data_IF_721310013354
#
_entry.id   IF_721310013354
#
_cell.length_a   1.000
_cell.length_b   1.000
_cell.length_c   1.000
_cell.angle_alpha   90.00
_cell.angle_beta   90.00
_cell.angle_gamma   90.00
#
_symmetry.space_group_name_H-M   'P 1'
#
loop_
_entity.id
_entity.type
_entity.pdbx_description
1 polymer ?
#
# COMPACT_ATOMS: atom_id res chain seq x y z
N UNK A 1 -26.39 -4.16 15.40
CA UNK A 1 -25.73 -3.62 16.90
C UNK A 1 -24.33 -3.87 16.08
N UNK A 2 -23.30 -2.54 16.24
CA UNK A 2 -21.82 -2.65 16.08
C UNK A 2 -21.30 -3.75 16.46
N UNK A 3 -20.47 -4.45 16.74
CA UNK A 3 -19.55 -5.56 16.95
C UNK A 3 -18.65 -4.88 17.72
N UNK A 4 -18.55 -5.39 18.26
CA UNK A 4 -16.84 -5.11 19.63
C UNK A 4 -15.83 -5.71 18.51
N UNK A 5 -14.57 -5.23 18.59
CA UNK A 5 -13.65 -5.02 18.02
C UNK A 5 -12.22 -5.26 18.75
N UNK A 6 -11.24 -6.08 18.91
CA UNK A 6 -9.94 -6.29 19.27
C UNK A 6 -8.86 -6.44 18.18
N UNK A 7 -8.12 -5.70 18.86
CA UNK A 7 -6.45 -5.88 17.84
C UNK A 7 -5.35 -6.25 18.46
N UNK A 8 -4.89 -7.05 17.94
CA UNK A 8 -3.40 -7.61 18.37
C UNK A 8 -2.20 -7.27 17.71
N UNK A 9 -1.14 -6.36 17.94
CA UNK A 9 -0.45 -5.74 17.49
C UNK A 9 -1.11 -3.98 16.77
N UNK A 10 0.26 -3.09 17.67
CA UNK A 10 -0.56 -1.58 17.83
C UNK A 10 0.41 -1.13 16.54
N UNK A 11 0.85 -1.86 15.72
CA UNK A 11 1.68 -1.13 14.58
C UNK A 11 1.03 -0.08 13.87
N UNK A 12 1.51 0.23 12.62
CA UNK A 12 0.90 0.98 11.76
C UNK A 12 -0.63 0.67 11.29
N UNK A 13 -0.87 -1.08 10.75
CA UNK A 13 -2.24 -1.20 10.26
C UNK A 13 -2.69 -1.31 11.48
N UNK A 14 -2.48 -1.86 12.61
CA UNK A 14 -3.49 -2.22 14.05
C UNK A 14 -3.88 -0.93 14.79
N UNK A 15 -3.01 -0.34 14.72
CA UNK A 15 -3.72 1.39 14.99
C UNK A 15 -4.26 2.10 13.91
N UNK A 16 -3.94 2.16 12.97
CA UNK A 16 -5.23 2.75 11.75
C UNK A 16 -6.63 2.10 11.95
N UNK A 17 -6.59 0.58 11.83
CA UNK A 17 -7.95 -0.09 11.95
C UNK A 17 -8.75 0.52 13.25
N UNK A 18 -7.62 0.58 14.55
CA UNK A 18 -8.53 1.11 15.42
C UNK A 18 -8.74 2.30 15.56
N UNK A 19 -8.21 3.24 14.86
CA UNK A 19 -8.33 4.94 14.92
C UNK A 19 -9.80 5.15 13.93
N UNK A 20 -9.83 3.88 12.22
CA UNK A 20 -11.21 3.88 11.44
C UNK A 20 -12.39 3.81 12.29
N UNK A 21 -12.26 2.53 12.87
CA UNK A 21 -13.70 1.79 13.55
C UNK A 21 -14.32 2.66 14.86
N UNK A 22 -12.73 3.20 15.35
CA UNK A 22 -13.58 3.91 16.65
C UNK A 22 -14.30 5.22 15.87
N UNK A 23 -13.90 5.53 14.86
CA UNK A 23 -14.58 6.99 14.10
C UNK A 23 -15.68 6.44 13.83
N UNK A 24 -16.01 5.26 12.73
CA UNK A 24 -17.34 4.94 12.81
C UNK A 24 -18.04 4.57 13.72
N UNK A 25 -17.96 4.54 15.01
CA UNK A 25 -18.64 4.16 16.36
C UNK A 25 -18.61 2.84 16.70
N UNK A 26 -17.07 2.40 16.21
CA UNK A 26 -17.29 0.65 16.76
C UNK A 26 -16.67 0.69 18.85
N UNK A 27 -16.54 0.16 19.17
CA UNK A 27 -16.17 -0.26 20.62
C UNK A 27 -14.75 -0.98 20.38
N UNK A 28 -13.62 -0.32 20.40
CA UNK A 28 -12.23 -0.93 20.16
C UNK A 28 -11.65 -0.91 21.29
N UNK A 29 -10.62 -1.68 21.19
CA UNK A 29 -9.66 -2.16 22.35
C UNK A 29 -8.53 -2.81 21.42
N UNK A 30 -7.23 -2.61 22.02
CA UNK A 30 -6.28 -3.06 21.12
C UNK A 30 -5.16 -3.75 22.15
N UNK A 31 -4.23 -4.66 21.69
CA UNK A 31 -2.92 -5.07 22.97
C UNK A 31 -1.88 -5.19 22.17
N UNK A 32 -0.28 -4.92 22.42
CA UNK A 32 1.12 -4.93 21.85
C UNK A 32 1.90 -5.62 22.88
N UNK A 33 2.97 -6.19 22.07
CA UNK A 33 3.96 -6.57 23.88
C UNK A 33 5.07 -5.78 23.64
N UNK A 34 4.82 -4.60 22.77
CA UNK A 34 5.89 -3.10 22.46
C UNK A 34 5.14 -2.38 23.95
N UNK A 35 5.72 -1.76 24.35
CA UNK A 35 4.89 -0.65 25.52
C UNK A 35 5.41 0.53 24.80
N UNK A 36 6.54 1.04 23.65
CA UNK A 36 6.14 2.47 22.95
C UNK A 36 5.29 2.17 22.24
N UNK A 37 4.66 1.01 21.15
CA UNK A 37 3.74 0.82 20.28
C UNK A 37 1.88 1.29 21.52
N UNK A 38 2.09 0.83 22.26
CA UNK A 38 0.58 1.26 23.43
C UNK A 38 1.21 2.21 23.86
N UNK A 39 2.27 2.81 23.98
CA UNK A 39 2.51 4.23 24.66
C UNK A 39 1.64 5.42 23.50
N UNK A 40 2.70 5.41 22.04
CA UNK A 40 2.20 6.29 21.19
C UNK A 40 0.42 5.64 20.64
N UNK A 41 -0.14 4.35 20.68
CA UNK A 41 -1.39 4.43 20.45
C UNK A 41 -1.91 5.07 21.11
N UNK A 42 -1.72 4.85 22.30
CA UNK A 42 -2.91 5.62 23.24
C UNK A 42 -3.03 7.52 23.26
N UNK A 43 -1.55 7.97 22.71
CA UNK A 43 -1.14 9.38 22.33
C UNK A 43 -2.23 9.66 21.58
N UNK A 44 -2.50 8.77 20.02
CA UNK A 44 -3.29 8.89 19.50
C UNK A 44 -5.25 8.37 19.58
N UNK A 45 -5.59 8.26 21.05
CA UNK A 45 -6.64 7.95 21.66
C UNK A 45 -7.02 6.45 21.53
N UNK A 46 -6.44 5.67 21.09
CA UNK A 46 -6.69 4.15 21.24
C UNK A 46 -6.47 3.32 22.40
N UNK A 47 -7.69 2.72 23.08
CA UNK A 47 -7.54 1.97 23.99
C UNK A 47 -6.71 0.74 24.09
N UNK A 48 -5.37 0.71 24.09
CA UNK A 48 -3.94 0.03 24.27
C UNK A 48 -3.85 -0.71 25.46
N UNK A 49 -3.30 -1.81 25.69
CA UNK A 49 -3.02 -2.68 26.69
C UNK A 49 -1.52 -3.47 26.59
N UNK A 50 -0.62 -2.98 27.64
CA UNK A 50 0.25 -4.12 26.93
C UNK A 50 0.27 -5.63 27.40
N UNK A 51 0.77 -6.41 26.21
CA UNK A 51 0.45 -7.72 26.36
C UNK A 51 1.44 -8.13 27.53
N UNK A 52 1.14 -9.43 28.00
CA UNK A 52 2.51 -10.14 29.08
C UNK A 52 2.69 -11.21 27.68
N UNK A 53 3.91 -11.53 27.61
CA UNK A 53 4.75 -12.30 26.21
C UNK A 53 3.84 -13.88 26.52
N UNK A 54 3.25 -13.91 28.26
CA UNK A 54 2.63 -15.12 28.38
C UNK A 54 1.03 -14.85 28.17
N UNK A 55 0.39 -14.89 27.42
CA UNK A 55 -1.24 -14.53 27.20
C UNK A 55 -1.45 -14.34 28.60
N UNK A 56 -1.68 -13.71 29.14
CA UNK A 56 -2.42 -14.49 30.58
C UNK A 56 -3.75 -14.04 30.32
N UNK A 57 -4.46 -14.95 31.33
CA UNK A 57 -5.62 -14.80 31.24
C UNK A 57 -6.70 -13.23 31.91
N UNK A 58 -6.48 -12.37 30.94
CA UNK A 58 -7.26 -10.96 30.87
C UNK A 58 -8.69 -11.58 30.61
N UNK A 59 -9.32 -12.17 31.88
CA UNK A 59 -10.76 -12.54 32.08
C UNK A 59 -11.89 -10.80 31.96
N UNK A 60 -12.61 -11.58 30.45
CA UNK A 60 -14.16 -10.77 30.86
C UNK A 60 -14.02 -9.62 29.54
N UNK A 61 -12.93 -9.65 28.54
CA UNK A 61 -12.91 -8.88 27.03
C UNK A 61 -13.93 -9.58 26.08
N UNK A 62 -14.91 -9.68 26.00
CA UNK A 62 -15.83 -10.13 24.67
C UNK A 62 -15.56 -9.17 23.79
N UNK A 63 -14.80 -9.60 22.83
CA UNK A 63 -14.76 -9.53 21.25
C UNK A 63 -15.49 -10.37 20.33
N UNK A 64 -16.02 -9.34 19.26
CA UNK A 64 -16.96 -9.95 18.30
C UNK A 64 -16.11 -10.88 16.71
N UNK A 65 -15.10 -9.55 16.74
CA UNK A 65 -14.17 -9.44 15.63
C UNK A 65 -12.55 -9.28 16.84
N UNK A 66 -11.51 -10.05 15.88
CA UNK A 66 -10.54 -10.34 16.44
C UNK A 66 -9.74 -9.93 15.03
N UNK A 67 -8.92 -8.91 15.07
CA UNK A 67 -7.31 -8.51 13.87
C UNK A 67 -6.60 -8.60 14.79
N UNK A 68 -5.98 -9.72 13.57
CA UNK A 68 -4.41 -9.78 13.91
C UNK A 68 -3.00 -9.16 13.01
N UNK A 69 -2.84 -8.01 13.42
CA UNK A 69 -1.99 -7.38 13.18
C UNK A 69 -0.42 -7.12 13.41
N UNK A 70 -0.02 -8.44 13.55
CA UNK A 70 1.29 -8.56 13.79
C UNK A 70 2.29 -9.08 12.73
N UNK A 71 3.59 -8.93 12.83
CA UNK A 71 4.35 -9.44 12.02
C UNK A 71 4.19 -11.21 11.12
N UNK A 72 3.99 -11.40 9.64
CA UNK A 72 3.94 -12.86 9.77
C UNK A 72 4.72 -14.00 10.25
N UNK A 73 6.05 -13.62 10.51
CA UNK A 73 6.42 -15.18 11.18
C UNK A 73 5.85 -15.18 12.82
N UNK A 74 4.84 -14.52 13.28
CA UNK A 74 4.42 -14.67 14.87
C UNK A 74 3.22 -14.37 14.16
N UNK A 75 2.38 -14.79 12.92
CA UNK A 75 0.92 -14.55 12.97
C UNK A 75 0.13 -16.19 13.25
N UNK A 76 0.51 -17.11 12.79
CA UNK A 76 -0.31 -18.30 13.18
C UNK A 76 -0.08 -18.33 14.53
N UNK A 77 1.22 -18.51 15.94
CA UNK A 77 0.61 -18.93 16.84
C UNK A 77 0.08 -17.59 17.51
N UNK A 78 0.11 -16.44 17.07
CA UNK A 78 -0.88 -15.36 17.63
C UNK A 78 -2.58 -15.87 17.90
N UNK A 79 -2.91 -16.39 16.34
CA UNK A 79 -3.97 -16.43 15.53
C UNK A 79 -4.50 -17.66 16.08
N UNK A 80 -4.14 -19.01 16.89
CA UNK A 80 -4.10 -20.13 17.83
C UNK A 80 -4.15 -19.51 18.91
N UNK A 81 -3.18 -18.60 19.83
CA UNK A 81 -3.83 -18.43 21.05
C UNK A 81 -5.26 -17.68 20.71
N UNK A 82 -5.34 -16.30 20.10
CA UNK A 82 -6.67 -15.39 19.92
C UNK A 82 -7.78 -16.23 20.13
N UNK A 83 -7.84 -17.55 19.32
CA UNK A 83 -8.75 -18.42 18.77
C UNK A 83 -9.19 -19.28 20.21
N UNK A 84 -8.54 -19.59 21.03
CA UNK A 84 -8.59 -19.90 22.26
C UNK A 84 -9.38 -19.11 22.94
N UNK A 85 -8.70 -17.85 23.34
CA UNK A 85 -9.09 -16.57 23.92
C UNK A 85 -10.07 -15.64 23.73
N UNK A 86 -10.67 -15.87 22.92
CA UNK A 86 -12.09 -15.17 22.14
C UNK A 86 -12.71 -15.86 21.42
N UNK A 87 -14.15 -16.47 22.27
CA UNK A 87 -14.52 -17.96 22.03
C UNK A 87 -15.97 -17.44 21.22
N UNK A 88 -16.08 -17.67 19.96
CA UNK A 88 -17.02 -17.21 18.90
C UNK A 88 -16.64 -16.09 18.29
N UNK A 89 -15.64 -15.23 18.33
CA UNK A 89 -14.88 -14.15 17.73
C UNK A 89 -14.59 -14.64 16.43
N UNK A 90 -14.84 -13.53 15.03
CA UNK A 90 -14.10 -13.75 13.89
C UNK A 90 -12.99 -13.43 14.22
N UNK A 91 -12.08 -13.71 13.41
CA UNK A 91 -10.59 -13.82 13.44
C UNK A 91 -9.96 -13.34 12.32
N UNK A 92 -9.59 -12.47 12.14
CA UNK A 92 -9.50 -11.55 10.84
C UNK A 92 -7.46 -11.48 10.72
N UNK A 93 -6.82 -12.01 10.34
CA UNK A 93 -5.35 -12.02 9.97
C UNK A 93 -5.07 -10.94 8.98
N UNK A 94 -4.59 -9.42 9.04
CA UNK A 94 -4.06 -9.01 8.06
C UNK A 94 -2.59 -8.69 7.44
N UNK A 95 -1.80 -9.84 7.64
CA UNK A 95 -0.61 -10.14 7.32
C UNK A 95 -0.84 -10.05 5.49
N UNK A 96 0.42 -9.90 4.69
CA UNK A 96 0.56 -9.74 3.62
C UNK A 96 0.74 -11.30 2.27
N UNK A 97 0.65 -12.30 3.44
CA UNK A 97 0.75 -13.31 3.23
C UNK A 97 -0.10 -14.39 3.63
N UNK A 98 -0.40 -15.54 3.01
CA UNK A 98 -2.00 -16.20 3.05
C UNK A 98 -1.00 -17.86 3.58
N UNK A 99 -0.70 -18.83 2.62
CA UNK A 99 -0.16 -19.93 2.55
C UNK A 99 0.54 -20.20 3.70
N UNK A 100 1.65 -19.45 4.23
CA UNK A 100 2.84 -20.41 4.87
C UNK A 100 1.94 -19.94 6.32
N UNK A 101 1.04 -19.08 6.36
CA UNK A 101 0.26 -18.98 7.74
C UNK A 101 -0.97 -19.96 8.03
N UNK A 102 -1.50 -20.31 6.79
CA UNK A 102 -2.43 -21.10 7.34
C UNK A 102 -1.66 -22.78 7.32
N UNK A 103 -0.61 -22.90 6.69
CA UNK A 103 0.26 -24.50 6.31
C UNK A 103 0.30 -24.34 7.96
N UNK A 104 0.60 -23.77 8.92
CA UNK A 104 0.94 -23.50 10.34
C UNK A 104 -0.09 -23.58 11.43
N UNK A 105 -0.95 -23.70 10.66
CA UNK A 105 -2.71 -23.27 11.83
C UNK A 105 -2.86 -25.15 11.92
N UNK A 106 -3.49 -24.90 13.17
CA UNK A 106 -4.50 -26.25 13.30
C UNK A 106 -5.56 -26.40 12.68
N UNK A 107 -5.91 -27.40 11.98
CA UNK A 107 -7.26 -27.87 11.07
C UNK A 107 -8.55 -27.90 11.83
N UNK A 108 -8.68 -27.36 13.17
CA UNK A 108 -10.07 -27.36 13.94
C UNK A 108 -10.02 -25.68 13.37
N UNK A 109 -8.78 -24.80 13.51
CA UNK A 109 -9.08 -23.31 13.00
C UNK A 109 -9.50 -23.19 12.30
N UNK A 110 -8.91 -23.91 11.01
CA UNK A 110 -9.00 -23.85 8.98
C UNK A 110 -10.68 -24.06 9.02
N UNK A 111 -10.74 -25.61 10.01
CA UNK A 111 -12.09 -25.39 9.70
C UNK A 111 -13.27 -24.73 10.19
N UNK A 112 -12.96 -24.19 11.39
CA UNK A 112 -14.47 -23.34 12.12
C UNK A 112 -14.86 -22.22 11.23
N UNK A 113 -13.96 -22.10 10.07
CA UNK A 113 -14.39 -21.10 9.42
C UNK A 113 -14.60 -19.86 9.83
N UNK A 114 -14.12 -19.55 10.87
CA UNK A 114 -13.72 -17.93 11.92
C UNK A 114 -12.59 -17.32 11.69
N UNK A 115 -11.70 -18.21 11.00
CA UNK A 115 -10.05 -17.81 11.04
C UNK A 115 -10.07 -17.41 9.54
N UNK A 116 -10.08 -16.23 8.74
CA UNK A 116 -9.49 -15.09 8.12
C UNK A 116 -8.82 -14.96 7.47
N UNK A 117 -8.23 -14.55 6.32
CA UNK A 117 -7.36 -13.61 5.84
C UNK A 117 -7.96 -12.01 5.47
N UNK A 118 -7.30 -11.19 5.87
CA UNK A 118 -7.90 -9.89 5.53
C UNK A 118 -6.90 -8.92 5.08
N UNK A 119 -6.10 -8.90 4.04
CA UNK A 119 -4.93 -8.22 3.59
C UNK A 119 -5.86 -6.63 3.25
N UNK A 120 -5.40 -5.65 3.79
CA UNK A 120 -4.92 -4.79 3.39
C UNK A 120 -3.71 -3.93 2.22
N UNK A 121 -4.60 -3.84 0.51
CA UNK A 121 -3.67 -3.65 0.26
C UNK A 121 -3.08 -1.87 0.46
N UNK A 122 -2.95 -1.56 1.39
CA UNK A 122 -2.23 -0.34 1.84
C UNK A 122 -1.21 -0.50 2.62
N UNK A 123 -0.19 0.60 2.75
CA UNK A 123 0.55 0.80 3.71
C UNK A 123 1.39 1.99 3.37
N UNK A 124 2.56 2.31 4.06
CA UNK A 124 3.47 3.21 3.82
C UNK A 124 4.91 2.27 4.59
N UNK A 125 5.87 3.38 3.96
CA UNK A 125 7.33 3.02 3.92
C UNK A 125 8.05 2.85 5.32
N UNK A 126 6.66 3.89 6.28
CA UNK A 126 7.53 4.32 7.92
C UNK A 126 6.68 3.31 8.85
N UNK A 127 7.29 2.86 9.27
CA UNK A 127 6.23 1.55 10.30
C UNK A 127 5.73 1.79 11.68
N UNK A 128 5.13 1.63 12.28
CA UNK A 128 5.05 1.82 13.94
C UNK A 128 3.42 2.97 13.47
N UNK A 129 2.58 3.00 15.14
CA UNK A 129 1.85 3.78 15.52
C UNK A 129 1.79 5.20 15.29
N UNK A 130 3.39 5.88 15.24
CA UNK A 130 3.11 7.32 15.03
C UNK A 130 2.60 7.42 13.67
N UNK A 131 2.58 7.06 12.62
CA UNK A 131 2.34 6.71 11.01
C UNK A 131 0.76 6.34 10.74
N UNK A 132 -0.16 6.03 11.85
CA UNK A 132 -1.12 5.53 11.66
C UNK A 132 -2.46 6.63 11.44
N UNK A 133 -3.33 6.21 10.59
CA UNK A 133 -4.45 7.37 9.75
C UNK A 133 -5.44 6.69 10.05
N UNK A 134 -6.78 7.56 10.73
CA UNK A 134 -7.71 6.66 10.29
C UNK A 134 -8.35 6.46 8.85
N UNK A 135 -7.70 7.18 7.76
CA UNK A 135 -8.05 7.34 6.75
C UNK A 135 -7.67 6.37 5.84
N UNK A 136 -6.51 5.75 6.18
CA UNK A 136 -5.20 4.75 5.53
C UNK A 136 -6.30 3.76 4.77
N UNK A 137 -7.60 3.28 4.79
CA UNK A 137 -8.24 2.08 3.97
C UNK A 137 -8.75 2.83 2.97
N UNK A 138 -9.58 4.19 3.11
CA UNK A 138 -10.31 4.88 2.27
C UNK A 138 -10.15 4.13 0.78
N UNK A 139 -10.60 3.85 0.30
CA UNK A 139 -10.74 3.25 -1.19
C UNK A 139 -9.66 2.19 -1.22
N UNK A 140 -9.07 2.02 -0.44
CA UNK A 140 -8.08 0.73 -0.32
C UNK A 140 -8.57 -0.54 -1.17
N UNK A 141 -8.57 -1.65 -1.38
CA UNK A 141 -8.77 -2.66 -1.65
C UNK A 141 -8.33 -3.43 -0.42
N UNK A 142 -9.15 -4.54 0.34
CA UNK A 142 -8.74 -5.43 1.16
C UNK A 142 -8.91 -6.85 0.26
N UNK A 143 -7.86 -7.60 0.58
CA UNK A 143 -8.28 -9.27 -0.10
C UNK A 143 -8.59 -9.85 0.85
N UNK A 144 -9.94 -10.34 0.83
CA UNK A 144 -10.59 -11.58 1.59
C UNK A 144 -10.12 -13.21 1.20
N UNK A 145 -9.87 -14.35 1.67
CA UNK A 145 -9.88 -15.04 1.37
C UNK A 145 -10.13 -16.25 2.95
N UNK A 146 -10.33 -17.63 2.49
CA UNK A 146 -11.22 -18.45 3.23
C UNK A 146 -11.92 -17.68 4.00
N UNK A 147 -12.62 -18.69 5.13
CA UNK A 147 -13.69 -18.78 6.15
C UNK A 147 -15.41 -18.83 5.31
N UNK A 148 -15.93 -18.87 6.79
CA UNK A 148 -17.76 -18.82 6.52
C UNK A 148 -18.51 -17.86 5.61
N UNK A 149 -19.48 -18.44 4.92
CA UNK A 149 -20.21 -16.99 4.96
C UNK A 149 -20.42 -16.02 5.53
N UNK A 150 -20.76 -16.84 6.53
CA UNK A 150 -21.12 -15.77 8.25
C UNK A 150 -20.17 -14.68 8.38
N UNK A 151 -18.77 -15.49 8.56
CA UNK A 151 -17.72 -14.58 8.92
C UNK A 151 -17.09 -13.95 7.34
N UNK A 152 -17.68 -14.04 6.30
CA UNK A 152 -17.70 -13.07 5.17
C UNK A 152 -18.36 -11.57 5.45
N UNK A 153 -19.89 -12.06 5.47
CA UNK A 153 -20.54 -10.83 5.79
C UNK A 153 -20.12 -9.71 6.78
N UNK A 154 -20.08 -10.28 8.20
CA UNK A 154 -19.11 -9.98 9.20
C UNK A 154 -17.99 -8.94 8.70
N UNK A 155 -17.13 -9.40 8.06
CA UNK A 155 -15.91 -8.72 7.55
C UNK A 155 -16.27 -7.94 6.54
N UNK A 156 -16.84 -8.30 5.71
CA UNK A 156 -17.52 -7.06 4.88
C UNK A 156 -18.04 -5.85 5.20
N UNK A 157 -19.05 -6.10 6.25
CA UNK A 157 -19.71 -4.94 7.18
C UNK A 157 -18.62 -4.21 7.67
N UNK A 158 -17.22 -4.72 8.57
CA UNK A 158 -16.36 -3.95 9.06
C UNK A 158 -15.40 -3.11 8.23
N UNK A 159 -14.99 -3.50 6.99
CA UNK A 159 -13.70 -3.33 6.08
C UNK A 159 -14.82 -1.96 5.36
N UNK A 160 -16.19 -2.21 4.80
CA UNK A 160 -16.69 -1.18 4.43
C UNK A 160 -16.80 -0.01 5.43
N UNK A 161 -17.37 0.02 6.19
CA UNK A 161 -17.23 0.99 7.74
C UNK A 161 -15.77 1.12 7.58
N UNK A 162 -14.80 0.83 7.24
CA UNK A 162 -13.67 1.84 7.24
C UNK A 162 -13.24 2.35 5.91
N UNK A 163 -14.24 2.47 5.15
CA UNK A 163 -14.07 2.51 3.60
C UNK A 163 -13.08 1.60 2.97
N UNK A 164 -12.73 0.43 3.16
CA UNK A 164 -12.05 -0.10 2.04
C UNK A 164 -13.76 -1.16 1.13
N UNK A 165 -12.69 -1.62 -0.34
CA UNK A 165 -13.43 -2.19 -0.97
C UNK A 165 -13.02 -3.42 -1.24
N UNK A 166 -13.48 -4.29 -1.75
CA UNK A 166 -13.32 -5.68 -0.82
C UNK A 166 -13.12 -6.64 -2.58
N UNK A 167 -11.84 -7.39 -2.36
CA UNK A 167 -12.05 -8.67 -3.17
C UNK A 167 -11.85 -9.76 -2.58
N UNK A 168 -12.30 -10.96 -2.57
CA UNK A 168 -12.18 -12.11 -2.52
C UNK A 168 -11.20 -13.16 -3.22
N UNK A 169 -10.40 -13.94 -3.08
CA UNK A 169 -9.56 -14.74 -3.61
C UNK A 169 -9.20 -15.79 -2.81
N UNK A 170 -8.95 -17.01 -3.61
CA UNK A 170 -8.24 -18.33 -2.51
C UNK A 170 -6.83 -17.87 -2.40
N UNK A 171 -6.50 -18.79 -1.39
CA UNK A 171 -5.03 -18.16 -0.66
C UNK A 171 -3.98 -18.34 -1.43
N UNK A 172 -3.76 -19.47 -2.79
CA UNK A 172 -2.84 -19.26 -3.33
C UNK A 172 -2.39 -18.15 -5.11
N UNK A 173 -4.12 -18.02 -4.94
CA UNK A 173 -3.85 -17.18 -6.05
C UNK A 173 -3.93 -15.44 -5.06
N UNK A 174 -4.43 -15.23 -4.10
CA UNK A 174 -3.67 -14.04 -3.53
C UNK A 174 -1.97 -13.86 -3.38
N UNK A 175 -1.79 -15.13 -2.66
CA UNK A 175 0.16 -15.17 -2.46
C UNK A 175 0.67 -14.89 -3.99
N UNK A 176 0.42 -15.58 -5.02
CA UNK A 176 0.83 -15.34 -6.78
C UNK A 176 0.69 -13.91 -6.87
N UNK A 177 -0.90 -13.44 -6.75
CA UNK A 177 -0.78 -11.97 -7.22
C UNK A 177 0.12 -11.20 -6.85
N UNK A 178 0.42 -10.97 -5.34
CA UNK A 178 0.92 -10.38 -4.74
C UNK A 178 2.43 -10.42 -4.23
N UNK A 179 2.71 -11.54 -5.12
CA UNK A 179 4.07 -11.53 -5.49
C UNK A 179 4.79 -10.99 -7.01
N UNK A 180 3.67 -10.45 -7.39
CA UNK A 180 3.45 -10.03 -9.12
C UNK A 180 3.71 -7.92 -8.78
N UNK A 181 2.91 -7.77 -7.72
CA UNK A 181 2.01 -6.60 -7.85
C UNK A 181 2.86 -5.72 -6.82
N UNK A 182 3.55 -6.77 -5.54
CA UNK A 182 4.09 -5.70 -4.94
C UNK A 182 5.35 -6.20 -3.90
N UNK A 183 5.54 -7.62 -3.66
CA UNK A 183 6.55 -8.86 -3.32
C UNK A 183 7.94 -8.08 -4.14
N UNK A 184 7.68 -8.71 -5.93
CA UNK A 184 8.76 -8.81 -6.67
C UNK A 184 9.28 -6.94 -7.42
N UNK A 185 8.14 -5.67 -7.04
CA UNK A 185 8.31 -4.69 -6.74
C UNK A 185 9.33 -4.16 -6.08
N UNK A 186 9.18 -4.52 -4.31
CA UNK A 186 9.99 -4.35 -4.20
C UNK A 186 10.92 -4.69 -4.11
N UNK A 187 11.13 -5.44 -4.55
CA UNK A 187 13.35 -6.57 -4.63
C UNK A 187 14.12 -5.98 -5.13
N UNK A 188 13.31 -5.50 -6.98
CA UNK A 188 13.93 -4.79 -7.66
C UNK A 188 14.04 -3.28 -7.49
N UNK A 189 13.00 -2.72 -6.77
CA UNK A 189 13.56 -1.42 -5.96
C UNK A 189 14.93 -1.47 -5.08
N UNK A 190 14.64 -2.24 -4.23
CA UNK A 190 15.91 -2.58 -3.16
C UNK A 190 16.98 -3.07 -4.27
N UNK A 191 17.17 -3.90 -4.88
CA UNK A 191 17.87 -3.89 -5.89
C UNK A 191 18.72 -3.39 -6.35
N UNK A 192 18.27 -2.37 -7.06
CA UNK A 192 18.60 -0.74 -7.66
C UNK A 192 18.73 0.18 -6.73
N UNK A 193 18.46 0.40 -5.33
CA UNK A 193 19.15 1.04 -4.71
C UNK A 193 19.96 1.02 -4.19
N UNK A 194 20.18 -0.60 -3.81
CA UNK A 194 22.04 -1.14 -3.36
C UNK A 194 22.94 -0.87 -4.44
N UNK A 195 22.67 -1.02 -5.70
CA UNK A 195 23.78 -0.33 -6.74
C UNK A 195 24.35 1.22 -6.28
N UNK A 196 23.33 2.11 -6.16
CA UNK A 196 23.77 3.63 -5.32
C UNK A 196 24.63 3.70 -4.67
N UNK A 197 24.99 2.57 -3.41
CA UNK A 197 25.98 2.72 -2.35
C UNK A 197 27.51 3.40 -2.44
N UNK A 198 27.92 2.64 -4.10
CA UNK A 198 28.94 2.70 -4.34
C UNK A 198 29.23 3.93 -5.53
N UNK A 199 27.82 4.36 -5.69
CA UNK A 199 27.94 5.52 -6.80
C UNK A 199 28.46 6.84 -6.33
N UNK A 200 29.33 6.94 -7.09
CA UNK A 200 30.19 9.02 -7.17
C UNK A 200 28.99 10.02 -6.81
N UNK A 201 29.51 11.12 -5.88
CA UNK A 201 28.27 12.12 -5.15
C UNK A 201 27.79 12.89 -6.64
N UNK A 202 28.44 13.36 -7.53
CA UNK A 202 28.34 13.59 -8.95
C UNK A 202 27.73 12.74 -9.72
N UNK A 203 27.62 11.20 -9.61
CA UNK A 203 26.44 10.55 -10.75
C UNK A 203 25.04 11.22 -9.79
N UNK A 204 24.89 10.74 -8.30
CA UNK A 204 23.75 10.96 -7.99
C UNK A 204 23.01 12.40 -7.72
N UNK A 205 24.29 13.45 -8.22
CA UNK A 205 23.68 14.84 -8.41
C UNK A 205 22.75 14.98 -9.40
N UNK A 206 22.58 14.10 -10.48
CA UNK A 206 21.92 14.34 -11.95
C UNK A 206 20.71 13.29 -11.84
N UNK A 207 20.62 12.44 -10.78
CA UNK A 207 19.24 12.08 -10.58
C UNK A 207 18.23 12.63 -10.69
N UNK A 208 17.35 12.36 -11.67
CA UNK A 208 15.84 12.84 -11.42
C UNK A 208 14.81 12.15 -11.02
N UNK A 209 13.44 12.42 -10.60
CA UNK A 209 11.97 12.06 -10.63
C UNK A 209 11.87 10.44 -10.97
N UNK A 210 12.45 10.40 -11.83
CA UNK A 210 12.68 8.59 -12.70
C UNK A 210 13.32 7.61 -11.38
N UNK A 211 14.42 7.93 -11.06
CA UNK A 211 15.67 7.25 -10.08
C UNK A 211 14.18 7.30 -9.08
N UNK A 212 13.63 8.61 -8.25
CA UNK A 212 13.44 8.63 -6.88
C UNK A 212 12.11 7.38 -7.11
N UNK A 213 11.29 7.20 -7.97
CA UNK A 213 9.69 6.88 -8.06
C UNK A 213 9.97 5.73 -8.18
N UNK A 214 11.62 5.22 -8.67
CA UNK A 214 11.60 3.52 -8.86
C UNK A 214 12.29 3.14 -7.27
N UNK A 215 12.89 3.99 -6.72
CA UNK A 215 13.86 3.15 -5.34
C UNK A 215 12.86 3.40 -4.14
N UNK A 216 11.67 4.67 -4.85
CA UNK A 216 10.67 5.04 -3.12
C UNK A 216 10.31 4.35 -2.33
N UNK A 217 10.25 2.84 -2.77
CA UNK A 217 9.62 1.73 -1.81
C UNK A 217 10.98 0.63 -1.27
N UNK A 218 12.23 1.20 -1.66
CA UNK A 218 13.28 0.50 -1.21
C UNK A 218 13.31 1.34 0.29
N UNK A 219 12.69 2.33 0.60
CA UNK A 219 13.33 2.83 2.39
C UNK A 219 12.20 1.92 3.36
N UNK A 220 11.48 0.72 3.14
CA UNK A 220 10.93 -0.18 3.73
C UNK A 220 11.39 -0.91 5.21
N UNK A 221 10.95 -1.31 6.35
CA UNK A 221 11.81 -1.95 6.93
C UNK A 221 12.05 -3.49 6.57
N UNK A 222 13.41 -3.47 6.96
CA UNK A 222 14.20 -4.78 5.99
C UNK A 222 13.96 -6.14 6.84
N UNK A 223 12.78 -5.75 8.06
CA UNK A 223 12.79 -7.07 9.09
C UNK A 223 11.72 -7.52 8.46
N UNK A 224 10.75 -6.63 8.70
CA UNK A 224 9.21 -6.88 8.35
C UNK A 224 9.55 -7.77 6.82
N UNK A 225 9.77 -6.59 5.76
CA UNK A 225 10.04 -7.53 4.33
C UNK A 225 10.85 -8.64 4.60
N UNK A 226 12.11 -9.28 5.22
CA UNK A 226 12.50 -10.48 5.77
C UNK A 226 11.17 -11.17 5.80
N UNK A 227 10.01 -11.13 6.49
CA UNK A 227 9.22 -12.48 6.86
C UNK A 227 8.32 -12.39 5.70
N UNK A 228 7.56 -10.93 5.11
CA UNK A 228 6.95 -11.61 4.28
C UNK A 228 7.45 -11.92 2.95
N UNK A 229 8.86 -11.76 2.57
CA UNK A 229 9.14 -12.54 1.37
C UNK A 229 9.66 -14.24 1.45
N UNK A 230 9.95 -14.58 2.63
CA UNK A 230 9.99 -15.94 3.34
C UNK A 230 8.97 -16.62 3.56
N UNK A 231 7.81 -15.94 4.17
CA UNK A 231 5.85 -16.33 3.74
C UNK A 231 5.87 -16.76 2.19
N UNK A 232 6.24 -16.23 1.47
CA UNK A 232 5.90 -16.08 0.00
C UNK A 232 6.71 -16.80 -0.96
N UNK A 233 8.23 -17.73 -0.42
CA UNK A 233 9.35 -17.14 -1.25
C UNK A 233 9.39 -18.11 -3.05
N UNK A 234 8.68 -19.44 -2.65
CA UNK A 234 7.82 -20.09 -3.98
C UNK A 234 7.49 -19.51 -5.32
N UNK A 235 6.53 -18.04 -4.92
CA UNK A 235 5.63 -17.29 -5.66
C UNK A 235 6.59 -16.31 -5.98
N UNK A 236 7.02 -15.56 -5.53
CA UNK A 236 8.19 -14.61 -5.41
C UNK A 236 9.89 -14.98 -6.38
N UNK A 237 10.32 -16.24 -5.87
CA UNK A 237 11.17 -16.65 -6.48
C UNK A 237 10.40 -17.02 -8.12
N UNK A 238 9.89 -17.40 -7.97
CA UNK A 238 8.76 -17.95 -9.43
C UNK A 238 9.26 -16.75 -10.57
N UNK A 239 8.29 -15.40 -9.67
CA UNK A 239 8.46 -14.14 -10.56
C UNK A 239 9.74 -12.85 -11.54
N UNK A 240 10.38 -13.47 -10.18
CA UNK A 240 11.80 -12.59 -9.74
C UNK A 240 13.03 -13.56 -10.92
N UNK A 241 12.44 -14.41 -10.61
CA UNK A 241 13.58 -15.77 -12.12
C UNK A 241 13.13 -14.95 -13.62
N UNK A 242 11.36 -14.65 -14.06
CA UNK A 242 11.07 -14.06 -14.89
C UNK A 242 11.89 -12.54 -15.34
N UNK A 243 11.90 -11.96 -14.54
CA UNK A 243 12.44 -10.14 -14.21
C UNK A 243 13.90 -10.72 -14.47
N UNK A 244 14.41 -11.08 -13.85
CA UNK A 244 16.36 -11.45 -14.00
C UNK A 244 16.19 -11.95 -15.22
N UNK A 245 15.83 -13.20 -16.03
CA UNK A 245 15.79 -13.61 -17.49
C UNK A 245 16.03 -12.39 -18.40
N UNK A 246 14.34 -11.30 -18.52
CA UNK A 246 14.10 -10.54 -18.88
C UNK A 246 15.32 -9.38 -18.92
N UNK A 247 16.25 -9.12 -17.61
CA UNK A 247 16.81 -8.28 -17.41
C UNK A 247 18.53 -8.69 -18.06
N UNK A 248 18.73 -10.16 -18.15
CA UNK A 248 19.85 -10.26 -18.83
C UNK A 248 19.70 -10.68 -20.13
N UNK A 249 18.85 -11.05 -20.96
CA UNK A 249 18.59 -11.06 -22.38
C UNK A 249 18.76 -9.29 -22.81
N UNK A 250 18.13 -8.33 -21.77
CA UNK A 250 18.14 -6.79 -22.29
C UNK A 250 19.59 -6.64 -22.58
N UNK A 251 20.44 -7.08 -21.36
CA UNK A 251 21.74 -6.37 -21.40
C UNK A 251 22.38 -7.32 -22.53
N UNK A 252 22.41 -8.45 -22.80
CA UNK A 252 23.26 -8.98 -24.07
C UNK A 252 22.85 -8.26 -25.07
N UNK A 253 21.17 -7.56 -25.19
CA UNK A 253 20.50 -7.02 -26.63
C UNK A 253 21.54 -5.73 -26.46
N UNK A 254 21.83 -4.51 -25.57
CA UNK A 254 22.68 -3.94 -25.88
C UNK A 254 23.82 -4.32 -26.00
N UNK A 255 24.89 -5.23 -25.48
CA UNK A 255 26.00 -5.52 -26.09
C UNK A 255 26.32 -5.61 -27.37
N UNK A 256 25.21 -6.55 -27.71
CA UNK A 256 24.92 -6.39 -29.39
C UNK A 256 24.21 -5.73 -30.54
N UNK A 257 23.94 -4.55 -29.67
CA UNK A 257 23.24 -3.54 -30.26
C UNK A 257 21.83 -3.72 -30.67
N UNK A 258 21.69 -4.47 -30.40
CA UNK A 258 20.22 -5.54 -30.59
C UNK A 258 18.90 -4.48 -30.68
N UNK A 259 18.91 -3.46 -31.76
CA UNK A 259 18.07 -2.12 -31.38
C UNK A 259 15.97 -3.35 -31.11
N UNK A 260 15.89 -4.27 -31.99
CA UNK A 260 14.88 -4.93 -32.67
C UNK A 260 14.38 -5.33 -30.79
N UNK A 261 14.87 -6.17 -30.29
CA UNK A 261 15.04 -6.52 -29.03
C UNK A 261 14.65 -5.44 -28.13
N UNK A 262 15.30 -4.51 -28.28
CA UNK A 262 15.39 -3.77 -26.89
C UNK A 262 13.92 -2.56 -27.35
N UNK A 263 13.60 -2.47 -28.23
CA UNK A 263 11.79 -2.01 -29.04
C UNK A 263 11.70 -3.01 -28.49
N UNK A 264 11.41 -3.96 -28.77
CA UNK A 264 10.54 -5.03 -28.18
C UNK A 264 10.16 -5.04 -26.70
N UNK A 265 11.35 -5.39 -26.05
CA UNK A 265 10.93 -5.10 -24.29
C UNK A 265 9.98 -3.80 -23.74
N UNK A 266 10.71 -2.67 -24.32
CA UNK A 266 10.17 -1.48 -23.87
C UNK A 266 8.38 -1.48 -24.39
N UNK A 267 8.21 -2.12 -26.01
CA UNK A 267 6.71 -1.73 -26.14
C UNK A 267 5.96 -3.11 -25.09
N UNK A 268 6.55 -4.09 -24.77
CA UNK A 268 5.95 -5.23 -24.01
C UNK A 268 5.90 -4.04 -22.43
N UNK A 269 6.57 -3.75 -21.64
CA UNK A 269 6.38 -2.83 -20.88
C UNK A 269 5.34 -1.79 -20.61
N UNK A 270 5.34 -1.22 -21.76
CA UNK A 270 4.04 -0.22 -22.16
C UNK A 270 2.69 -0.86 -22.01
N UNK A 271 2.67 -2.25 -23.03
CA UNK A 271 1.60 -3.06 -22.88
C UNK A 271 1.48 -3.11 -21.44
N UNK A 272 2.27 -4.13 -20.52
CA UNK A 272 1.76 -4.39 -19.35
C UNK A 272 1.20 -3.36 -18.68
N UNK A 273 1.56 -1.77 -18.29
CA UNK A 273 1.81 -0.75 -17.74
C UNK A 273 -0.02 -0.34 -17.94
N UNK A 274 -0.17 -0.65 -19.50
CA UNK A 274 -1.99 0.08 -19.83
C UNK A 274 -2.67 -0.72 -18.99
N UNK A 275 -2.16 -2.28 -18.77
CA UNK A 275 -2.99 -3.00 -17.93
C UNK A 275 -3.67 -2.94 -17.04
N UNK A 276 -2.82 -2.19 -16.01
CA UNK A 276 -3.08 -1.56 -14.99
C UNK A 276 -4.38 -0.47 -14.44
N UNK A 277 -5.92 -0.60 -13.92
CA UNK A 277 -6.47 0.24 -14.12
C UNK A 277 -6.36 1.73 -13.47
N UNK A 278 -6.38 2.75 -13.88
CA UNK A 278 -6.61 4.31 -13.52
C UNK A 278 -7.52 4.53 -11.90
N UNK A 279 -7.65 5.74 -11.79
CA UNK A 279 -8.39 5.92 -10.39
C UNK A 279 -9.75 5.64 -10.82
N UNK A 280 -10.22 5.20 -11.72
CA UNK A 280 -11.56 5.41 -11.79
C UNK A 280 -12.08 4.05 -12.89
N UNK A 281 -10.34 2.87 -12.61
CA UNK A 281 -10.97 1.76 -13.26
C UNK A 281 -10.92 2.00 -14.98
N UNK A 282 -10.72 3.42 -15.95
CA UNK A 282 -10.17 3.49 -16.99
C UNK A 282 -8.66 3.44 -17.25
N UNK A 283 -8.07 2.49 -18.49
CA UNK A 283 -6.97 2.71 -18.73
C UNK A 283 -5.76 4.27 -18.52
N UNK A 284 -4.89 3.75 -18.28
CA UNK A 284 -4.25 5.35 -18.43
C UNK A 284 -3.97 6.00 -19.64
N UNK A 285 -4.81 5.76 -20.97
CA UNK A 285 -4.75 6.32 -22.00
C UNK A 285 -5.75 7.93 -22.02
N UNK A 286 -6.73 8.35 -21.43
CA UNK A 286 -7.86 8.39 -21.12
C UNK A 286 -7.33 10.03 -20.66
N UNK A 287 -6.56 10.92 -20.14
CA UNK A 287 -6.03 11.90 -20.19
C UNK A 287 -5.36 12.74 -20.66
N UNK A 288 -5.10 13.78 -20.70
CA UNK A 288 -4.53 15.02 -21.62
C UNK A 288 -3.76 15.43 -20.48
N UNK A 289 -2.34 16.55 -20.58
CA UNK A 289 -1.83 17.20 -19.23
C UNK A 289 -1.58 18.66 -19.81
N UNK A 290 -1.30 19.14 -18.68
CA UNK A 290 -1.09 20.71 -18.82
C UNK A 290 -0.03 20.70 -17.66
N UNK A 291 1.05 21.21 -17.99
CA UNK A 291 1.94 21.71 -17.36
C UNK A 291 2.44 23.54 -16.88
N UNK A 292 2.20 23.54 -15.68
CA UNK A 292 2.30 24.30 -15.38
C UNK A 292 3.33 24.89 -14.06
N UNK A 293 4.06 25.94 -14.69
CA UNK A 293 5.61 26.19 -13.95
C UNK A 293 4.78 27.62 -12.89
N UNK A 294 5.18 26.82 -11.45
CA UNK A 294 5.37 27.62 -9.97
C UNK A 294 6.04 27.61 -9.24
N UNK A 295 6.33 28.67 -8.25
CA UNK A 295 7.67 29.17 -7.83
C UNK A 295 7.39 28.29 -6.53
N UNK A 296 8.53 27.88 -6.02
CA UNK A 296 8.48 27.43 -4.63
C UNK A 296 8.26 28.43 -4.05
N UNK A 297 7.12 28.37 -3.23
CA UNK A 297 7.02 29.31 -2.25
C UNK A 297 5.70 28.57 -1.34
N UNK A 298 5.96 29.21 -0.56
CA UNK A 298 4.31 28.51 0.77
C UNK A 298 3.16 29.29 0.04
N UNK A 299 1.84 28.57 -0.80
CA UNK A 299 0.88 28.98 -1.15
C UNK A 299 1.01 28.40 -2.48
N UNK A 300 2.17 28.77 -3.65
CA UNK A 300 1.58 28.49 -4.64
C UNK A 300 0.97 27.74 -5.11
N UNK A 301 1.03 26.39 -4.99
CA UNK A 301 0.08 24.96 -4.95
C UNK A 301 -1.13 25.53 -4.84
N UNK A 302 -1.33 26.45 -3.21
CA UNK A 302 -3.02 26.38 -3.16
C UNK A 302 -4.18 27.84 -3.94
N UNK A 303 -2.76 28.30 -4.76
CA UNK A 303 -3.55 29.22 -5.63
C UNK A 303 -3.49 29.04 -7.25
N UNK A 304 -2.55 27.61 -7.50
CA UNK A 304 -3.11 27.02 -8.56
C UNK A 304 -4.32 26.31 -8.33
N UNK A 305 -4.39 25.24 -7.32
CA UNK A 305 -5.45 24.68 -7.38
C UNK A 305 -6.98 25.30 -6.94
N UNK A 306 -6.60 26.49 -6.26
CA UNK A 306 -7.90 27.61 -6.32
C UNK A 306 -8.32 28.12 -8.01
N UNK A 307 -6.80 28.34 -8.57
CA UNK A 307 -7.38 28.59 -10.22
C UNK A 307 -8.44 27.51 -10.56
N UNK A 308 -7.80 26.33 -10.28
CA UNK A 308 -8.78 25.39 -11.28
C UNK A 308 -10.02 25.11 -11.10
N UNK A 309 -9.96 24.96 -9.70
CA UNK A 309 -11.32 24.83 -8.86
C UNK A 309 -12.15 26.05 -9.42
N UNK A 310 -12.24 27.07 -9.96
CA UNK A 310 -12.67 28.10 -10.32
C UNK A 310 -13.10 27.97 -11.98
N UNK A 311 -12.82 27.08 -12.72
CA UNK A 311 -12.44 26.62 -13.63
C UNK A 311 -13.68 25.11 -13.81
N UNK A 312 -14.09 24.54 -12.71
CA UNK A 312 -14.99 23.51 -12.77
C UNK A 312 -14.55 22.23 -13.80
N UNK A 313 -13.07 22.30 -13.55
CA UNK A 313 -12.45 20.72 -14.21
C UNK A 313 -11.88 20.04 -13.70
N UNK A 314 -12.21 18.91 -13.76
CA UNK A 314 -12.28 17.78 -12.46
C UNK A 314 -10.54 17.41 -12.94
N UNK A 315 -9.44 17.48 -11.48
CA UNK A 315 -8.16 16.26 -11.99
C UNK A 315 -7.93 15.30 -11.75
N UNK A 316 -7.51 14.46 -12.28
CA UNK A 316 -7.55 13.12 -12.70
C UNK A 316 -6.15 12.91 -12.19
N UNK A 317 -4.97 13.45 -12.02
CA UNK A 317 -3.46 13.68 -11.52
C UNK A 317 -2.92 14.79 -11.14
N UNK A 318 -2.18 14.82 -10.16
CA UNK A 318 -1.31 15.87 -10.16
C UNK A 318 0.26 15.36 -10.29
N UNK A 319 1.16 15.54 -10.45
CA UNK A 319 2.81 15.61 -10.36
C UNK A 319 3.76 16.82 -10.45
N UNK A 320 4.67 16.45 -9.53
CA UNK A 320 5.10 17.80 -9.25
C UNK A 320 6.49 17.71 -9.08
N UNK A 321 7.12 18.25 -10.16
CA UNK A 321 8.99 18.04 -10.38
C UNK A 321 9.67 19.58 -10.12
N UNK A 322 10.32 18.94 -9.46
CA UNK A 322 11.23 20.22 -8.52
C UNK A 322 12.37 20.03 -9.95
N UNK A 323 13.00 21.85 -10.10
CA UNK A 323 13.80 21.88 -10.70
C UNK A 323 14.93 22.27 -10.34
N UNK A 324 15.70 21.01 -10.38
CA UNK A 324 16.76 21.02 -9.44
C UNK A 324 17.54 22.43 -9.61
N UNK A 325 18.29 23.56 -8.58
CA UNK A 325 19.14 24.40 -8.86
C UNK A 325 18.16 25.84 -9.06
N UNK A 326 16.65 25.66 -8.73
CA UNK A 326 15.89 27.29 -9.24
C UNK A 326 14.57 27.01 -8.27
N UNK A 327 14.17 28.04 -7.37
CA UNK A 327 13.40 28.55 -6.74
C UNK A 327 11.94 28.05 -7.71
N UNK A 328 11.62 27.14 -8.39
CA UNK A 328 10.50 26.69 -9.14
C UNK A 328 10.24 25.73 -9.39
N UNK A 329 8.99 24.87 -9.68
CA UNK A 329 8.73 23.75 -9.81
C UNK A 329 7.60 23.60 -11.08
N UNK A 330 7.58 22.54 -11.53
CA UNK A 330 6.67 22.27 -12.41
C UNK A 330 5.59 21.43 -12.11
N UNK A 331 3.91 21.84 -12.08
CA UNK A 331 2.60 20.92 -11.66
C UNK A 331 2.41 20.45 -13.08
N UNK A 332 2.54 19.15 -13.33
CA UNK A 332 1.46 18.97 -14.54
C UNK A 332 0.51 18.36 -13.73
N UNK A 333 -0.94 18.93 -14.65
CA UNK A 333 -1.98 18.52 -14.31
C UNK A 333 -2.93 17.61 -15.05
N UNK A 334 -3.27 16.95 -14.83
CA UNK A 334 -3.84 15.41 -15.85
C UNK A 334 -5.42 15.89 -15.78
N UNK A 335 -5.79 16.27 -16.80
CA UNK A 335 -7.43 16.30 -17.04
C UNK A 335 -8.07 15.42 -18.32
N UNK A 336 -9.61 14.92 -17.94
CA UNK A 336 -10.23 14.28 -19.40
C UNK A 336 -9.99 14.83 -20.92
N UNK A 337 -9.14 13.79 -21.88
CA UNK A 337 -9.56 14.37 -23.15
C UNK A 337 -10.59 15.41 -23.65
N UNK A 338 -10.16 16.50 -23.92
CA UNK A 338 -10.54 17.67 -24.45
C UNK A 338 -10.95 18.81 -23.53
N UNK A 339 -10.33 18.74 -22.52
CA UNK A 339 -10.69 19.82 -21.17
C UNK A 339 -8.75 20.24 -21.35
N UNK A 340 -7.95 20.24 -21.26
CA UNK A 340 -6.66 20.47 -21.13
C UNK A 340 -6.52 21.99 -22.03
N UNK A 341 -7.03 22.03 -23.24
CA UNK A 341 -7.32 23.55 -24.13
C UNK A 341 -8.09 24.89 -22.98
N UNK A 342 -9.07 24.64 -22.46
CA UNK A 342 -9.63 25.15 -21.62
C UNK A 342 -9.20 25.41 -20.24
N UNK A 343 -8.24 24.27 -19.54
CA UNK A 343 -7.53 24.31 -18.18
C UNK A 343 -6.13 25.43 -18.91
N UNK A 344 -5.05 25.10 -19.60
CA UNK A 344 -4.58 26.27 -20.17
C UNK A 344 -4.64 27.43 -20.24
N UNK A 345 -5.56 27.66 -21.51
CA UNK A 345 -6.04 28.92 -21.51
C UNK A 345 -6.75 29.86 -20.31
N UNK A 346 -7.44 29.03 -19.48
CA UNK A 346 -8.41 29.66 -18.17
C UNK A 346 -7.01 29.94 -16.78
N UNK A 347 -6.14 29.18 -17.32
CA UNK A 347 -4.93 29.05 -16.11
C UNK A 347 -3.93 30.23 -16.26
N UNK A 348 -3.83 30.41 -17.87
CA UNK A 348 -3.47 31.39 -18.10
C UNK A 348 -3.44 32.77 -18.05
N UNK A 349 -5.11 32.74 -18.50
CA UNK A 349 -5.78 33.83 -18.04
C UNK A 349 -5.59 34.40 -16.39
N UNK A 350 -5.45 33.74 -16.00
CA UNK A 350 -5.07 34.25 -14.30
C UNK A 350 -3.85 34.08 -13.94
N UNK A 351 -3.08 34.12 -15.14
CA UNK A 351 -1.48 34.40 -14.51
C UNK A 351 -0.36 33.08 -14.14
N UNK A 352 -0.94 32.19 -14.45
CA UNK A 352 -0.19 30.82 -14.62
C UNK A 352 0.64 31.03 -15.94
N UNK A 353 1.81 30.35 -15.53
CA UNK A 353 2.80 29.79 -16.82
C UNK A 353 2.47 28.59 -17.15
N UNK A 354 1.90 28.80 -17.91
CA UNK A 354 1.27 27.02 -18.88
C UNK A 354 1.93 26.97 -20.00
N UNK A 355 3.23 27.67 -20.69
CA UNK A 355 4.07 27.60 -21.73
C UNK A 355 4.76 26.51 -21.68
N UNK A 356 4.55 25.91 -21.17
CA UNK A 356 5.44 24.43 -21.23
C UNK A 356 5.45 23.29 -22.57
N UNK A 357 4.90 23.69 -23.77
CA UNK A 357 4.78 23.18 -24.81
C UNK A 357 6.03 23.89 -25.78
N UNK A 358 7.17 22.98 -25.59
CA UNK A 358 8.06 22.78 -26.89
C UNK A 358 8.37 21.26 -27.31
#
# INVERSE_FOLDING_TARGET
>A
MVPSVHIIGCGLIGTSIALSLRKSGYKVSAEDINADHVAQARDLGVLATLSEPQFGETSGQRAEVVFICVPPGVAAETINVAFGKFDGALILDVSSVRRSIIDELDRELTDSGRVMGAHPMAGREVSGPSSARADLFQDRIWVLTQGSEASRVTAAMVITDMGGALVTMEPADHDRAVALVSHVPQLVSSALAAQLIDAAQSDLAISGSGLGDTIRIAGSDPNLWSDILQGNATEISRVLRQVSNELAELSTALEDKNRVRIEQTLRAGNEGRARIPGKHGSGTNRFESVNVMISDQPGALAELFAGVGVLDINLEDVRIEHVMGRPSGIVQLFVPIGESEELESGLYQRGFDTRGRQ
#
